data_IF_954898358457
#
_entry.id   IF_954898358457
#
_cell.length_a   1.000
_cell.length_b   1.000
_cell.length_c   1.000
_cell.angle_alpha   90.00
_cell.angle_beta   90.00
_cell.angle_gamma   90.00
#
_symmetry.space_group_name_H-M   'P 1'
#
loop_
_entity.id
_entity.type
_entity.pdbx_description
1 polymer ?
2 non-polymer ?
3 non-polymer ?
4 non-polymer ?
5 non-polymer ?
6 water ?
#
# COMPACT_ATOMS: atom_id res chain seq x y z
N UNK A 2 -17.54 11.77 9.26
CA UNK A 2 -17.10 10.89 8.13
C UNK A 2 -16.24 9.74 8.67
N UNK A 3 -16.53 8.52 8.22
CA UNK A 3 -15.74 7.34 8.60
C UNK A 3 -15.46 6.55 7.33
N UNK A 4 -14.28 6.77 6.76
CA UNK A 4 -13.97 6.24 5.44
C UNK A 4 -14.03 4.70 5.39
N UNK A 5 -14.70 4.21 4.36
CA UNK A 5 -14.81 2.78 4.11
C UNK A 5 -13.58 2.33 3.34
N UNK A 6 -12.76 1.48 3.97
CA UNK A 6 -11.53 0.98 3.39
C UNK A 6 -11.69 -0.44 2.90
N UNK A 7 -11.25 -0.70 1.67
CA UNK A 7 -11.21 -2.05 1.12
C UNK A 7 -9.82 -2.39 0.65
N UNK A 8 -9.38 -3.61 0.92
CA UNK A 8 -8.10 -4.11 0.46
C UNK A 8 -8.41 -5.29 -0.47
N UNK A 9 -7.92 -5.21 -1.71
CA UNK A 9 -8.27 -6.14 -2.76
C UNK A 9 -7.02 -6.83 -3.27
N UNK A 10 -6.90 -8.15 -3.04
CA UNK A 10 -5.83 -8.92 -3.62
C UNK A 10 -6.22 -9.44 -4.98
N UNK A 11 -5.30 -9.35 -5.94
CA UNK A 11 -5.57 -9.79 -7.32
C UNK A 11 -4.49 -10.74 -7.76
N UNK A 12 -4.86 -12.00 -7.97
CA UNK A 12 -3.92 -13.04 -8.33
C UNK A 12 -3.23 -13.63 -7.11
N UNK A 13 -2.30 -14.55 -7.36
CA UNK A 13 -1.72 -15.34 -6.26
C UNK A 13 -0.99 -14.51 -5.20
N UNK A 14 -0.02 -13.71 -5.61
CA UNK A 14 0.77 -12.94 -4.65
C UNK A 14 -0.07 -11.91 -3.92
N UNK A 15 -0.98 -11.25 -4.63
CA UNK A 15 -1.87 -10.31 -3.95
C UNK A 15 -2.71 -10.99 -2.90
N UNK A 16 -3.27 -12.15 -3.24
CA UNK A 16 -4.06 -12.86 -2.26
C UNK A 16 -3.25 -13.43 -1.14
N UNK A 17 -1.99 -13.78 -1.40
CA UNK A 17 -1.09 -14.19 -0.31
C UNK A 17 -0.95 -13.07 0.70
N UNK A 18 -0.73 -11.85 0.21
CA UNK A 18 -0.62 -10.72 1.10
C UNK A 18 -1.91 -10.50 1.89
N UNK A 19 -3.05 -10.58 1.21
CA UNK A 19 -4.36 -10.44 1.88
C UNK A 19 -4.55 -11.51 2.97
N UNK A 20 -4.22 -12.76 2.65
CA UNK A 20 -4.38 -13.84 3.61
C UNK A 20 -3.55 -13.61 4.84
N UNK A 21 -2.30 -13.17 4.63
CA UNK A 21 -1.40 -12.96 5.76
C UNK A 21 -1.85 -11.73 6.58
N UNK A 22 -2.50 -10.75 5.95
CA UNK A 22 -3.07 -9.60 6.69
C UNK A 22 -4.27 -9.98 7.53
N UNK A 23 -5.13 -10.83 6.98
CA UNK A 23 -6.30 -11.32 7.70
C UNK A 23 -5.84 -12.15 8.92
N UNK A 24 -4.81 -12.97 8.75
CA UNK A 24 -4.22 -13.71 9.90
C UNK A 24 -3.66 -12.82 11.01
N UNK A 25 -3.01 -11.73 10.58
CA UNK A 25 -2.43 -10.73 11.48
C UNK A 25 -3.50 -10.02 12.34
N UNK A 26 -4.66 -9.75 11.73
CA UNK A 26 -5.76 -9.07 12.40
C UNK A 26 -5.87 -7.62 11.95
N UNK A 27 -6.92 -7.32 11.18
CA UNK A 27 -7.21 -5.95 10.74
C UNK A 27 -8.72 -5.70 10.82
N UNK A 28 -9.13 -4.86 11.78
CA UNK A 28 -10.53 -4.52 11.97
C UNK A 28 -10.91 -3.32 11.12
N UNK A 29 -12.21 -3.19 10.83
CA UNK A 29 -12.77 -2.08 10.05
C UNK A 29 -12.15 -1.93 8.67
N UNK A 30 -11.70 -3.03 8.10
CA UNK A 30 -11.23 -3.06 6.72
C UNK A 30 -11.94 -4.24 6.06
N UNK A 31 -12.47 -4.05 4.86
CA UNK A 31 -13.07 -5.14 4.11
C UNK A 31 -12.00 -5.70 3.19
N UNK A 32 -11.80 -7.01 3.23
CA UNK A 32 -10.88 -7.70 2.33
C UNK A 32 -11.65 -8.39 1.22
N UNK A 33 -11.10 -8.28 0.01
CA UNK A 33 -11.66 -8.88 -1.18
C UNK A 33 -10.55 -9.66 -1.88
N UNK A 34 -10.83 -10.92 -2.19
CA UNK A 34 -9.90 -11.77 -2.91
C UNK A 34 -10.39 -11.99 -4.32
N UNK A 35 -9.56 -11.66 -5.32
CA UNK A 35 -9.91 -11.83 -6.71
C UNK A 35 -8.90 -12.77 -7.36
N UNK A 36 -9.37 -13.84 -8.00
CA UNK A 36 -8.46 -14.74 -8.71
C UNK A 36 -9.23 -15.45 -9.80
N UNK A 37 -8.50 -15.87 -10.83
CA UNK A 37 -8.95 -16.84 -11.82
C UNK A 37 -8.97 -18.25 -11.25
N UNK A 38 -7.96 -18.56 -10.47
CA UNK A 38 -7.72 -19.87 -9.92
C UNK A 38 -8.73 -20.18 -8.80
N UNK A 39 -9.75 -20.99 -9.11
CA UNK A 39 -10.77 -21.32 -8.14
C UNK A 39 -10.30 -22.12 -6.96
N UNK A 40 -9.34 -23.03 -7.19
CA UNK A 40 -8.77 -23.82 -6.09
C UNK A 40 -8.11 -22.91 -5.07
N UNK A 41 -7.28 -22.00 -5.56
CA UNK A 41 -6.59 -21.07 -4.66
C UNK A 41 -7.60 -20.17 -3.97
N UNK A 42 -8.58 -19.70 -4.71
CA UNK A 42 -9.52 -18.78 -4.17
C UNK A 42 -10.35 -19.42 -3.06
N UNK A 43 -10.67 -20.71 -3.22
CA UNK A 43 -11.41 -21.47 -2.20
C UNK A 43 -10.68 -21.49 -0.84
N UNK A 44 -9.34 -21.42 -0.87
CA UNK A 44 -8.54 -21.41 0.35
C UNK A 44 -8.37 -20.03 0.98
N UNK A 45 -8.73 -18.97 0.27
CA UNK A 45 -8.63 -17.62 0.83
C UNK A 45 -9.48 -17.43 2.08
N UNK A 46 -8.97 -16.55 2.95
CA UNK A 46 -9.59 -16.18 4.22
C UNK A 46 -10.56 -15.02 4.08
N UNK A 47 -10.57 -14.38 2.90
CA UNK A 47 -11.39 -13.20 2.71
C UNK A 47 -12.89 -13.52 2.69
N UNK A 48 -13.67 -12.62 3.27
CA UNK A 48 -15.15 -12.75 3.32
C UNK A 48 -15.86 -12.37 2.03
N UNK A 49 -15.11 -11.78 1.11
CA UNK A 49 -15.60 -11.44 -0.24
C UNK A 49 -14.62 -12.02 -1.24
N UNK A 50 -15.08 -12.99 -2.01
CA UNK A 50 -14.26 -13.74 -2.98
C UNK A 50 -14.90 -13.62 -4.35
N UNK A 51 -14.12 -13.19 -5.34
CA UNK A 51 -14.59 -13.05 -6.71
C UNK A 51 -13.74 -13.92 -7.60
N UNK A 52 -14.33 -14.99 -8.11
CA UNK A 52 -13.68 -15.82 -9.13
C UNK A 52 -13.96 -15.18 -10.46
N UNK A 53 -12.89 -14.77 -11.15
CA UNK A 53 -13.02 -14.06 -12.40
C UNK A 53 -12.67 -14.97 -13.57
N UNK A 54 -13.34 -14.74 -14.68
CA UNK A 54 -13.00 -15.42 -15.90
C UNK A 54 -13.27 -16.91 -15.97
N UNK A 55 -14.25 -17.43 -15.27
CA UNK A 55 -14.45 -18.87 -15.30
C UNK A 55 -14.75 -19.39 -16.71
N UNK A 56 -15.47 -18.63 -17.53
CA UNK A 56 -15.72 -19.10 -18.89
C UNK A 56 -14.44 -19.16 -19.75
N UNK A 57 -13.49 -18.30 -19.44
CA UNK A 57 -12.27 -18.22 -20.18
C UNK A 57 -11.27 -19.29 -19.73
N UNK A 58 -11.12 -19.45 -18.40
CA UNK A 58 -10.07 -20.28 -17.82
C UNK A 58 -10.55 -21.64 -17.32
N UNK A 59 -11.86 -21.86 -17.28
CA UNK A 59 -12.44 -23.07 -16.69
C UNK A 59 -12.11 -23.22 -15.21
N UNK A 60 -11.82 -22.12 -14.54
CA UNK A 60 -11.51 -22.16 -13.12
C UNK A 60 -10.04 -22.34 -12.76
N UNK A 61 -9.19 -22.46 -13.77
CA UNK A 61 -7.76 -22.45 -13.58
C UNK A 61 -7.26 -21.02 -13.54
N UNK A 62 -6.01 -20.87 -13.16
CA UNK A 62 -5.33 -19.61 -13.30
C UNK A 62 -5.13 -19.18 -14.73
N UNK A 63 -4.41 -18.07 -14.89
CA UNK A 63 -4.21 -17.44 -16.18
C UNK A 63 -3.00 -18.00 -16.90
N UNK A 64 -2.26 -18.94 -16.28
CA UNK A 64 -1.12 -19.55 -16.95
C UNK A 64 -0.04 -18.54 -17.31
N UNK A 65 0.11 -17.52 -16.47
CA UNK A 65 1.11 -16.46 -16.65
C UNK A 65 0.86 -15.56 -17.85
N UNK A 66 -0.36 -15.58 -18.39
CA UNK A 66 -0.68 -14.79 -19.56
C UNK A 66 -1.51 -13.55 -19.14
N UNK A 67 -0.92 -12.33 -19.21
CA UNK A 67 -1.67 -11.15 -18.79
C UNK A 67 -2.95 -10.89 -19.59
N UNK A 68 -2.98 -11.31 -20.85
CA UNK A 68 -4.18 -11.13 -21.65
C UNK A 68 -5.35 -11.89 -21.04
N UNK A 69 -5.08 -13.08 -20.54
CA UNK A 69 -6.12 -13.88 -19.89
C UNK A 69 -6.58 -13.21 -18.59
N UNK A 70 -5.65 -12.67 -17.81
CA UNK A 70 -6.07 -11.92 -16.64
C UNK A 70 -6.95 -10.73 -16.95
N UNK A 71 -6.59 -9.98 -17.98
CA UNK A 71 -7.35 -8.80 -18.39
C UNK A 71 -8.75 -9.18 -18.85
N UNK A 72 -8.83 -10.16 -19.75
CA UNK A 72 -10.10 -10.61 -20.28
C UNK A 72 -10.95 -11.27 -19.20
N UNK A 73 -10.33 -11.95 -18.25
CA UNK A 73 -11.08 -12.51 -17.13
C UNK A 73 -11.74 -11.42 -16.32
N UNK A 74 -10.99 -10.36 -16.01
CA UNK A 74 -11.56 -9.26 -15.22
C UNK A 74 -12.68 -8.59 -15.99
N UNK A 75 -12.50 -8.45 -17.30
CA UNK A 75 -13.54 -7.83 -18.11
C UNK A 75 -14.80 -8.74 -18.14
N UNK A 76 -14.62 -10.06 -18.25
CA UNK A 76 -15.76 -11.02 -18.22
C UNK A 76 -16.57 -10.81 -16.90
N UNK A 77 -15.86 -10.58 -15.81
CA UNK A 77 -16.45 -10.49 -14.48
C UNK A 77 -16.58 -9.05 -13.95
N UNK A 78 -16.56 -8.07 -14.83
CA UNK A 78 -16.60 -6.64 -14.45
C UNK A 78 -17.72 -6.30 -13.45
N UNK A 79 -18.91 -6.80 -13.72
CA UNK A 79 -20.06 -6.48 -12.85
C UNK A 79 -19.89 -7.01 -11.43
N UNK A 80 -19.29 -8.19 -11.30
CA UNK A 80 -19.07 -8.78 -9.99
C UNK A 80 -17.99 -7.97 -9.21
N UNK A 81 -16.99 -7.45 -9.93
CA UNK A 81 -15.98 -6.62 -9.33
C UNK A 81 -16.60 -5.30 -8.84
N UNK A 82 -17.41 -4.68 -9.69
CA UNK A 82 -18.11 -3.45 -9.33
C UNK A 82 -18.92 -3.68 -8.03
N UNK A 83 -19.70 -4.75 -8.00
CA UNK A 83 -20.55 -5.04 -6.84
C UNK A 83 -19.75 -5.16 -5.54
N UNK A 84 -18.57 -5.80 -5.61
CA UNK A 84 -17.74 -5.98 -4.45
C UNK A 84 -17.15 -4.69 -3.90
N UNK A 85 -16.89 -3.74 -4.80
CA UNK A 85 -16.25 -2.48 -4.44
C UNK A 85 -17.22 -1.44 -3.92
N UNK A 86 -18.52 -1.63 -4.20
CA UNK A 86 -19.56 -0.66 -3.79
C UNK A 86 -19.36 -0.13 -2.39
N UNK A 87 -19.41 1.19 -2.26
CA UNK A 87 -19.30 1.84 -0.99
C UNK A 87 -17.90 2.27 -0.59
N UNK A 88 -16.88 1.82 -1.33
CA UNK A 88 -15.53 2.10 -0.93
C UNK A 88 -15.21 3.59 -1.03
N UNK A 89 -14.56 4.10 0.02
CA UNK A 89 -13.91 5.42 -0.06
C UNK A 89 -12.46 5.36 -0.42
N UNK A 90 -11.79 4.26 -0.05
CA UNK A 90 -10.39 4.05 -0.40
C UNK A 90 -10.23 2.57 -0.67
N UNK A 91 -9.53 2.26 -1.75
CA UNK A 91 -9.24 0.90 -2.15
C UNK A 91 -7.75 0.75 -2.29
N UNK A 92 -7.20 -0.28 -1.66
CA UNK A 92 -5.85 -0.73 -1.91
C UNK A 92 -5.93 -1.93 -2.83
N UNK A 93 -5.29 -1.88 -3.98
CA UNK A 93 -5.22 -3.01 -4.90
C UNK A 93 -3.81 -3.56 -4.82
N UNK A 94 -3.71 -4.82 -4.37
CA UNK A 94 -2.41 -5.41 -4.16
C UNK A 94 -2.25 -6.65 -5.03
N UNK A 95 -1.09 -6.77 -5.67
CA UNK A 95 -0.88 -7.76 -6.71
C UNK A 95 0.60 -7.91 -6.99
N UNK A 96 1.00 -9.13 -7.37
CA UNK A 96 2.35 -9.35 -7.87
C UNK A 96 2.40 -9.19 -9.37
N UNK A 97 3.16 -8.23 -9.86
CA UNK A 97 3.24 -8.04 -11.30
C UNK A 97 4.15 -9.10 -11.92
N UNK A 98 3.84 -9.50 -13.14
CA UNK A 98 4.64 -10.42 -13.93
C UNK A 98 4.00 -11.72 -14.25
N UNK A 99 2.96 -12.10 -13.50
CA UNK A 99 2.16 -13.25 -13.82
C UNK A 99 1.05 -12.89 -14.76
N UNK A 100 -0.03 -13.67 -14.73
CA UNK A 100 -1.13 -13.48 -15.65
C UNK A 100 -2.29 -12.73 -15.02
N UNK A 101 -2.75 -13.23 -13.88
CA UNK A 101 -3.95 -12.67 -13.24
C UNK A 101 -3.71 -11.27 -12.71
N UNK A 102 -2.69 -11.11 -11.89
CA UNK A 102 -2.37 -9.80 -11.37
C UNK A 102 -2.05 -8.80 -12.46
N UNK A 103 -1.10 -9.14 -13.32
CA UNK A 103 -0.67 -8.20 -14.35
C UNK A 103 -1.83 -7.70 -15.18
N UNK A 104 -2.69 -8.64 -15.62
CA UNK A 104 -3.82 -8.29 -16.50
C UNK A 104 -5.04 -7.73 -15.80
N UNK A 105 -5.40 -8.36 -14.68
CA UNK A 105 -6.65 -7.99 -13.98
C UNK A 105 -6.50 -6.82 -13.02
N UNK A 106 -5.33 -6.67 -12.38
CA UNK A 106 -5.25 -5.61 -11.37
C UNK A 106 -5.51 -4.21 -11.94
N UNK A 107 -5.05 -3.87 -13.16
CA UNK A 107 -5.38 -2.58 -13.70
C UNK A 107 -6.86 -2.39 -14.00
N UNK A 108 -7.55 -3.47 -14.36
CA UNK A 108 -8.99 -3.39 -14.58
C UNK A 108 -9.73 -3.11 -13.26
N UNK A 109 -9.34 -3.84 -12.22
CA UNK A 109 -9.89 -3.63 -10.90
C UNK A 109 -9.64 -2.19 -10.42
N UNK A 110 -8.41 -1.72 -10.61
CA UNK A 110 -8.07 -0.36 -10.16
C UNK A 110 -8.91 0.68 -10.87
N UNK A 111 -9.11 0.54 -12.17
CA UNK A 111 -9.90 1.51 -12.93
C UNK A 111 -11.36 1.52 -12.49
N UNK A 112 -11.89 0.34 -12.19
CA UNK A 112 -13.25 0.25 -11.65
C UNK A 112 -13.36 1.03 -10.34
N UNK A 113 -12.41 0.80 -9.44
CA UNK A 113 -12.43 1.51 -8.15
C UNK A 113 -12.31 3.02 -8.34
N UNK A 114 -11.40 3.44 -9.23
CA UNK A 114 -11.17 4.87 -9.45
C UNK A 114 -12.46 5.52 -9.98
N UNK A 115 -13.13 4.85 -10.90
CA UNK A 115 -14.32 5.41 -11.50
C UNK A 115 -15.56 5.34 -10.62
N UNK A 116 -15.47 4.65 -9.50
CA UNK A 116 -16.45 4.67 -8.40
C UNK A 116 -16.15 5.79 -7.41
N UNK A 117 -15.05 6.52 -7.64
CA UNK A 117 -14.67 7.64 -6.78
C UNK A 117 -13.82 7.29 -5.58
N UNK A 118 -13.42 6.02 -5.46
CA UNK A 118 -12.52 5.66 -4.37
C UNK A 118 -11.12 6.18 -4.63
N UNK A 119 -10.46 6.62 -3.57
CA UNK A 119 -9.03 6.86 -3.62
C UNK A 119 -8.36 5.50 -3.84
N UNK A 120 -7.67 5.33 -4.95
CA UNK A 120 -7.23 4.03 -5.40
C UNK A 120 -5.70 3.95 -5.36
N UNK A 121 -5.19 3.12 -4.46
CA UNK A 121 -3.77 2.97 -4.22
C UNK A 121 -3.35 1.56 -4.59
N UNK A 122 -2.42 1.43 -5.53
CA UNK A 122 -1.87 0.15 -5.87
C UNK A 122 -0.63 -0.13 -5.02
N UNK A 123 -0.47 -1.39 -4.59
CA UNK A 123 0.76 -1.83 -3.90
C UNK A 123 1.15 -3.12 -4.57
N UNK A 124 2.19 -3.06 -5.39
CA UNK A 124 2.54 -4.19 -6.24
C UNK A 124 4.00 -4.55 -6.11
N UNK A 125 4.32 -5.80 -6.42
CA UNK A 125 5.71 -6.25 -6.53
C UNK A 125 6.15 -6.34 -7.99
N UNK A 126 7.45 -6.19 -8.19
CA UNK A 126 8.12 -6.62 -9.41
C UNK A 126 8.80 -7.98 -9.14
N UNK A 127 8.96 -8.82 -10.18
CA UNK A 127 9.51 -10.15 -9.93
C UNK A 127 10.98 -10.13 -9.59
N UNK A 128 11.42 -11.20 -8.96
CA UNK A 128 12.84 -11.39 -8.73
C UNK A 128 13.53 -11.50 -10.08
N UNK A 129 14.75 -10.99 -10.16
CA UNK A 129 15.57 -11.19 -11.36
C UNK A 129 15.75 -12.67 -11.68
N UNK A 130 15.77 -13.54 -10.68
CA UNK A 130 15.94 -14.97 -10.93
C UNK A 130 14.77 -15.57 -11.68
N UNK A 131 13.63 -14.88 -11.75
CA UNK A 131 12.48 -15.33 -12.53
C UNK A 131 12.61 -15.08 -14.03
N UNK A 132 13.60 -14.29 -14.45
CA UNK A 132 13.90 -14.10 -15.87
C UNK A 132 13.26 -12.90 -16.55
N UNK A 133 13.71 -12.72 -17.78
CA UNK A 133 13.34 -11.55 -18.59
C UNK A 133 11.90 -11.36 -18.99
N UNK A 134 11.26 -12.44 -19.40
CA UNK A 134 9.87 -12.32 -19.83
C UNK A 134 9.00 -11.94 -18.64
N UNK A 135 9.27 -12.51 -17.48
CA UNK A 135 8.57 -12.13 -16.27
C UNK A 135 8.78 -10.64 -15.96
N UNK A 136 10.01 -10.17 -16.11
CA UNK A 136 10.31 -8.78 -15.82
C UNK A 136 9.64 -7.84 -16.84
N UNK A 137 9.65 -8.22 -18.11
CA UNK A 137 9.02 -7.43 -19.18
C UNK A 137 7.50 -7.39 -19.01
N UNK A 138 6.88 -8.53 -18.70
CA UNK A 138 5.46 -8.56 -18.43
C UNK A 138 5.14 -7.67 -17.24
N UNK A 139 5.97 -7.75 -16.21
CA UNK A 139 5.73 -6.96 -15.01
C UNK A 139 5.82 -5.48 -15.31
N UNK A 140 6.77 -5.07 -16.14
CA UNK A 140 6.94 -3.65 -16.45
C UNK A 140 5.70 -3.11 -17.16
N UNK A 141 5.12 -3.92 -18.05
CA UNK A 141 3.90 -3.53 -18.72
C UNK A 141 2.75 -3.42 -17.71
N UNK A 142 2.70 -4.35 -16.76
CA UNK A 142 1.74 -4.28 -15.69
C UNK A 142 1.87 -3.03 -14.82
N UNK A 143 3.11 -2.68 -14.46
CA UNK A 143 3.33 -1.49 -13.68
C UNK A 143 2.83 -0.26 -14.41
N UNK A 144 3.13 -0.18 -15.70
CA UNK A 144 2.69 0.97 -16.50
C UNK A 144 1.16 1.05 -16.56
N UNK A 145 0.51 -0.09 -16.78
CA UNK A 145 -0.95 -0.14 -16.79
C UNK A 145 -1.52 0.24 -15.43
N UNK A 146 -0.89 -0.24 -14.36
CA UNK A 146 -1.34 0.15 -13.02
C UNK A 146 -1.22 1.64 -12.79
N UNK A 147 -0.08 2.22 -13.19
CA UNK A 147 0.11 3.67 -13.03
C UNK A 147 -1.00 4.45 -13.70
N UNK A 148 -1.42 4.01 -14.88
CA UNK A 148 -2.49 4.70 -15.62
C UNK A 148 -3.83 4.61 -14.86
N UNK A 149 -4.03 3.52 -14.15
CA UNK A 149 -5.31 3.19 -13.56
C UNK A 149 -5.53 3.69 -12.13
N UNK A 150 -4.46 3.80 -11.35
CA UNK A 150 -4.58 4.15 -9.94
C UNK A 150 -4.41 5.64 -9.72
N UNK A 151 -4.75 6.08 -8.51
CA UNK A 151 -4.34 7.40 -8.02
C UNK A 151 -2.85 7.45 -7.64
N UNK A 152 -2.39 6.45 -6.92
CA UNK A 152 -1.01 6.40 -6.48
C UNK A 152 -0.56 4.94 -6.50
N UNK A 153 0.72 4.72 -6.85
CA UNK A 153 1.27 3.37 -6.94
C UNK A 153 2.52 3.25 -6.08
N UNK A 154 2.58 2.19 -5.26
CA UNK A 154 3.75 1.80 -4.51
C UNK A 154 4.29 0.52 -5.12
N UNK A 155 5.56 0.53 -5.56
CA UNK A 155 6.19 -0.61 -6.21
C UNK A 155 7.29 -1.16 -5.30
N UNK A 156 7.20 -2.45 -5.00
CA UNK A 156 8.18 -3.17 -4.21
C UNK A 156 8.91 -4.13 -5.16
N UNK A 157 10.16 -3.82 -5.58
CA UNK A 157 10.88 -4.80 -6.37
C UNK A 157 11.25 -5.98 -5.44
N UNK A 158 10.85 -7.19 -5.80
CA UNK A 158 11.17 -8.33 -4.95
C UNK A 158 12.67 -8.50 -4.76
N UNK A 159 13.49 -8.08 -5.73
CA UNK A 159 14.93 -8.14 -5.55
C UNK A 159 15.37 -7.39 -4.28
N UNK A 160 14.62 -6.38 -3.82
CA UNK A 160 15.02 -5.66 -2.58
C UNK A 160 14.97 -6.57 -1.37
N UNK A 161 14.18 -7.66 -1.42
CA UNK A 161 14.18 -8.60 -0.33
C UNK A 161 15.51 -9.27 -0.16
N UNK A 162 16.27 -9.41 -1.25
CA UNK A 162 17.60 -10.00 -1.17
C UNK A 162 18.59 -9.11 -0.43
N UNK A 163 18.25 -7.84 -0.21
CA UNK A 163 19.08 -6.92 0.55
C UNK A 163 18.89 -7.00 2.07
N UNK A 164 17.83 -7.67 2.52
CA UNK A 164 17.43 -7.69 3.94
C UNK A 164 17.41 -9.07 4.57
N UNK A 165 17.87 -10.07 3.82
CA UNK A 165 17.98 -11.44 4.32
C UNK A 165 19.43 -11.85 4.53
N UNK A 166 19.62 -12.83 5.42
CA UNK A 166 20.90 -13.54 5.44
C UNK A 166 20.71 -14.84 4.65
N UNK A 167 21.73 -15.68 4.56
CA UNK A 167 21.63 -16.87 3.73
C UNK A 167 20.56 -17.86 4.20
N UNK A 168 20.15 -17.76 5.47
CA UNK A 168 19.20 -18.69 6.03
C UNK A 168 17.78 -18.12 6.24
N UNK A 169 17.56 -16.83 6.04
CA UNK A 169 16.24 -16.29 6.30
C UNK A 169 15.18 -17.00 5.49
N UNK A 170 14.17 -17.59 6.16
CA UNK A 170 13.14 -18.29 5.38
C UNK A 170 12.48 -17.39 4.34
N UNK A 171 12.16 -17.97 3.19
CA UNK A 171 11.44 -17.23 2.16
C UNK A 171 10.16 -16.62 2.72
N UNK A 172 9.43 -17.36 3.55
CA UNK A 172 8.18 -16.83 4.09
C UNK A 172 8.42 -15.62 5.00
N UNK A 173 9.54 -15.61 5.72
CA UNK A 173 9.88 -14.46 6.57
C UNK A 173 10.20 -13.23 5.71
N UNK A 174 10.89 -13.45 4.60
CA UNK A 174 11.15 -12.36 3.66
C UNK A 174 9.85 -11.82 3.06
N UNK A 175 8.94 -12.71 2.67
CA UNK A 175 7.65 -12.27 2.19
C UNK A 175 6.87 -11.44 3.20
N UNK A 176 6.99 -11.77 4.48
CA UNK A 176 6.29 -11.00 5.50
C UNK A 176 6.83 -9.57 5.57
N UNK A 177 8.10 -9.37 5.27
CA UNK A 177 8.64 -8.00 5.19
C UNK A 177 7.98 -7.18 4.07
N UNK A 178 7.76 -7.79 2.93
CA UNK A 178 7.08 -7.09 1.84
C UNK A 178 5.62 -6.83 2.21
N UNK A 179 4.98 -7.80 2.85
CA UNK A 179 3.58 -7.67 3.32
C UNK A 179 3.41 -6.47 4.23
N UNK A 180 4.43 -6.21 5.05
CA UNK A 180 4.44 -5.10 6.04
C UNK A 180 4.23 -3.74 5.39
N UNK A 181 4.70 -3.57 4.16
CA UNK A 181 4.52 -2.30 3.46
C UNK A 181 3.03 -1.99 3.35
N UNK A 182 2.29 -2.94 2.82
CA UNK A 182 0.86 -2.79 2.67
C UNK A 182 0.19 -2.65 4.04
N UNK A 183 0.54 -3.55 4.96
CA UNK A 183 -0.17 -3.57 6.22
C UNK A 183 0.00 -2.27 6.98
N UNK A 184 1.22 -1.74 6.99
CA UNK A 184 1.50 -0.46 7.69
C UNK A 184 0.73 0.66 7.03
N UNK A 185 0.61 0.63 5.72
CA UNK A 185 -0.19 1.64 5.02
C UNK A 185 -1.65 1.62 5.41
N UNK A 186 -2.22 0.43 5.40
CA UNK A 186 -3.62 0.27 5.74
C UNK A 186 -3.85 0.64 7.22
N UNK A 187 -2.99 0.16 8.11
CA UNK A 187 -3.13 0.47 9.52
C UNK A 187 -2.99 1.94 9.77
N UNK A 188 -2.07 2.58 9.03
CA UNK A 188 -1.88 4.02 9.16
C UNK A 188 -3.13 4.81 8.83
N UNK A 189 -3.78 4.43 7.74
CA UNK A 189 -5.09 5.07 7.39
C UNK A 189 -6.14 4.82 8.45
N UNK A 190 -6.21 3.58 8.94
CA UNK A 190 -7.18 3.26 10.00
C UNK A 190 -6.95 4.15 11.21
N UNK A 191 -5.69 4.33 11.55
CA UNK A 191 -5.35 5.18 12.70
C UNK A 191 -5.75 6.64 12.48
N UNK A 192 -5.45 7.14 11.29
CA UNK A 192 -5.81 8.53 10.93
C UNK A 192 -7.31 8.78 11.03
N UNK A 193 -8.09 7.80 10.61
CA UNK A 193 -9.54 7.94 10.62
C UNK A 193 -10.08 7.88 12.06
N UNK A 194 -9.47 7.07 12.92
CA UNK A 194 -10.00 6.80 14.24
C UNK A 194 -9.58 7.78 15.31
N UNK A 195 -8.39 8.35 15.17
CA UNK A 195 -7.75 9.13 16.24
C UNK A 195 -7.84 10.61 15.91
N UNK A 196 -8.10 11.39 16.96
CA UNK A 196 -8.08 12.84 16.90
C UNK A 196 -6.67 13.32 17.18
N UNK A 197 -6.07 14.00 16.22
CA UNK A 197 -4.76 14.55 16.45
C UNK A 197 -4.83 15.91 17.10
N UNK A 198 -3.77 16.25 17.82
CA UNK A 198 -3.61 17.63 18.30
C UNK A 198 -3.52 18.60 17.14
N UNK A 199 -2.77 18.23 16.11
CA UNK A 199 -2.87 18.85 14.80
C UNK A 199 -3.44 17.73 13.94
N UNK A 200 -4.76 17.80 13.71
CA UNK A 200 -5.49 16.67 13.17
C UNK A 200 -5.38 16.63 11.66
N UNK A 201 -5.16 15.44 11.14
CA UNK A 201 -5.23 15.10 9.71
C UNK A 201 -6.41 14.19 9.48
N UNK A 202 -7.02 14.31 8.32
CA UNK A 202 -8.15 13.46 8.00
C UNK A 202 -8.09 12.96 6.59
N UNK A 203 -9.13 12.24 6.21
CA UNK A 203 -9.13 11.59 4.91
C UNK A 203 -9.01 12.59 3.76
N UNK A 204 -9.55 13.80 3.89
CA UNK A 204 -9.35 14.79 2.83
C UNK A 204 -7.88 15.16 2.63
N UNK A 205 -7.11 15.18 3.72
CA UNK A 205 -5.66 15.38 3.59
C UNK A 205 -4.99 14.25 2.82
N UNK A 206 -5.38 13.01 3.13
CA UNK A 206 -4.87 11.86 2.40
C UNK A 206 -5.20 12.01 0.92
N UNK A 207 -6.44 12.36 0.59
CA UNK A 207 -6.80 12.56 -0.80
C UNK A 207 -5.97 13.64 -1.47
N UNK A 208 -5.74 14.76 -0.79
CA UNK A 208 -4.92 15.81 -1.40
C UNK A 208 -3.55 15.29 -1.80
N UNK A 209 -2.92 14.52 -0.92
CA UNK A 209 -1.58 14.03 -1.19
C UNK A 209 -1.56 12.87 -2.17
N UNK A 210 -2.60 12.03 -2.19
CA UNK A 210 -2.55 10.78 -2.95
C UNK A 210 -3.40 10.74 -4.22
N UNK A 211 -4.39 11.62 -4.39
CA UNK A 211 -5.29 11.52 -5.55
C UNK A 211 -4.58 12.01 -6.84
N UNK A 212 -4.66 11.20 -7.90
CA UNK A 212 -4.09 11.57 -9.19
C UNK A 212 -2.63 11.95 -9.17
N UNK A 213 -1.87 11.09 -8.54
CA UNK A 213 -0.47 11.21 -8.56
C UNK A 213 0.08 10.05 -9.37
N UNK A 214 1.27 9.61 -9.03
CA UNK A 214 1.95 8.58 -9.73
C UNK A 214 2.54 7.72 -8.66
N UNK A 215 3.84 7.69 -8.60
CA UNK A 215 4.51 6.85 -7.64
C UNK A 215 4.43 7.45 -6.26
N UNK A 216 4.49 6.58 -5.26
CA UNK A 216 4.54 7.04 -3.91
C UNK A 216 5.54 6.27 -3.09
N UNK A 217 6.04 6.97 -2.09
CA UNK A 217 6.77 6.39 -0.99
C UNK A 217 5.83 6.44 0.22
N UNK A 218 5.87 5.37 0.97
CA UNK A 218 5.26 5.41 2.30
C UNK A 218 6.19 4.69 3.27
N UNK A 219 6.33 5.27 4.45
CA UNK A 219 7.18 4.66 5.44
C UNK A 219 6.89 5.12 6.85
N UNK A 220 7.25 4.26 7.81
CA UNK A 220 7.12 4.54 9.24
C UNK A 220 8.44 4.32 9.93
N UNK A 221 8.74 5.17 10.91
CA UNK A 221 9.92 4.96 11.76
C UNK A 221 9.54 5.11 13.22
N UNK A 222 10.10 4.22 14.04
CA UNK A 222 9.79 4.20 15.48
C UNK A 222 11.12 4.30 16.24
N UNK A 223 11.19 5.22 17.22
CA UNK A 223 12.40 5.29 18.04
C UNK A 223 12.08 5.88 19.41
N UNK A 224 13.05 5.73 20.30
CA UNK A 224 12.96 6.22 21.67
C UNK A 224 14.32 6.76 22.10
N UNK A 225 14.34 7.45 23.24
CA UNK A 225 15.59 7.95 23.81
C UNK A 225 16.14 9.15 23.05
N UNK A 226 17.45 9.36 23.16
CA UNK A 226 18.07 10.54 22.56
C UNK A 226 18.05 10.42 21.04
N UNK A 227 17.89 11.57 20.41
CA UNK A 227 17.81 11.70 18.95
C UNK A 227 16.64 10.91 18.33
N UNK A 228 15.60 10.63 19.14
CA UNK A 228 14.48 9.81 18.67
C UNK A 228 13.78 10.41 17.44
N UNK A 229 13.64 11.74 17.39
CA UNK A 229 12.90 12.38 16.30
C UNK A 229 13.62 12.24 14.97
N UNK A 230 14.90 12.57 14.96
CA UNK A 230 15.72 12.42 13.77
C UNK A 230 15.80 10.94 13.35
N UNK A 231 16.00 10.04 14.31
CA UNK A 231 16.12 8.62 14.00
C UNK A 231 14.83 8.09 13.37
N UNK A 232 13.68 8.43 13.96
CA UNK A 232 12.40 7.95 13.44
C UNK A 232 12.11 8.53 12.06
N UNK A 233 12.39 9.82 11.85
CA UNK A 233 12.16 10.44 10.54
C UNK A 233 13.05 9.82 9.45
N UNK A 234 14.32 9.62 9.78
CA UNK A 234 15.23 8.96 8.86
C UNK A 234 14.78 7.54 8.50
N UNK A 235 14.30 6.81 9.50
CA UNK A 235 13.76 5.46 9.27
C UNK A 235 12.54 5.51 8.36
N UNK A 236 11.63 6.44 8.63
CA UNK A 236 10.40 6.58 7.83
C UNK A 236 10.68 6.76 6.34
N UNK A 237 11.65 7.60 6.02
CA UNK A 237 11.96 7.87 4.60
C UNK A 237 12.91 6.87 3.92
N UNK A 238 13.58 6.04 4.72
CA UNK A 238 14.54 5.04 4.20
C UNK A 238 14.00 4.08 3.14
N UNK A 239 12.81 3.60 3.38
CA UNK A 239 12.09 2.80 2.42
C UNK A 239 12.93 1.82 1.56
N UNK A 240 13.71 0.94 2.20
CA UNK A 240 14.61 0.02 1.48
C UNK A 240 13.95 -0.98 0.52
N UNK A 241 12.66 -1.23 0.71
CA UNK A 241 11.93 -2.13 -0.18
C UNK A 241 11.21 -1.43 -1.32
N UNK A 242 11.23 -0.10 -1.35
CA UNK A 242 10.45 0.63 -2.35
C UNK A 242 11.34 1.17 -3.42
N UNK A 243 10.79 1.12 -4.62
CA UNK A 243 11.39 1.64 -5.80
C UNK A 243 11.55 3.16 -5.70
N UNK A 244 10.53 3.82 -5.16
CA UNK A 244 10.50 5.29 -5.10
C UNK A 244 11.24 5.80 -3.86
N UNK A 245 12.06 6.83 -4.04
CA UNK A 245 12.71 7.51 -2.94
C UNK A 245 12.07 8.87 -2.65
N UNK A 246 12.42 9.41 -1.50
CA UNK A 246 11.96 10.73 -1.05
C UNK A 246 12.45 11.89 -1.93
N UNK A 247 13.57 11.72 -2.62
CA UNK A 247 14.21 12.80 -3.37
C UNK A 247 13.24 13.34 -4.43
N UNK A 248 12.98 14.65 -4.37
CA UNK A 248 12.12 15.33 -5.34
C UNK A 248 10.63 15.27 -5.09
N UNK A 249 10.20 14.73 -3.94
CA UNK A 249 8.77 14.67 -3.63
C UNK A 249 8.13 16.06 -3.57
N UNK A 250 7.00 16.24 -4.27
CA UNK A 250 6.29 17.52 -4.28
C UNK A 250 5.14 17.58 -3.27
N UNK A 251 4.71 16.42 -2.75
CA UNK A 251 3.66 16.36 -1.74
C UNK A 251 4.06 15.41 -0.64
N UNK A 252 3.85 15.81 0.61
CA UNK A 252 4.14 14.96 1.76
C UNK A 252 3.05 15.06 2.78
N UNK A 253 2.59 13.91 3.27
CA UNK A 253 1.78 13.87 4.48
C UNK A 253 2.74 13.34 5.54
N UNK A 254 2.92 14.07 6.65
CA UNK A 254 3.78 13.64 7.71
C UNK A 254 3.04 13.73 9.02
N UNK A 255 3.12 12.67 9.82
CA UNK A 255 2.58 12.70 11.15
C UNK A 255 3.64 12.26 12.15
N UNK A 256 3.59 12.88 13.32
CA UNK A 256 4.34 12.43 14.48
C UNK A 256 3.40 12.08 15.60
N UNK A 257 3.52 10.87 16.13
CA UNK A 257 2.78 10.46 17.29
C UNK A 257 3.78 10.28 18.43
N UNK A 258 3.50 10.91 19.57
CA UNK A 258 4.37 10.79 20.72
C UNK A 258 3.56 10.92 21.98
N UNK A 259 4.24 10.74 23.10
CA UNK A 259 3.66 11.01 24.39
C UNK A 259 3.66 12.49 24.69
N UNK A 260 3.28 12.83 25.92
CA UNK A 260 3.22 14.21 26.37
C UNK A 260 4.57 14.91 26.36
N UNK A 261 5.66 14.14 26.32
CA UNK A 261 7.00 14.69 26.21
C UNK A 261 7.37 15.19 24.82
N UNK A 262 6.57 14.92 23.80
CA UNK A 262 6.92 15.35 22.45
C UNK A 262 7.17 16.85 22.40
N UNK A 263 8.39 17.23 22.02
CA UNK A 263 8.79 18.64 22.06
C UNK A 263 8.65 19.32 20.71
N UNK A 264 8.44 20.62 20.77
CA UNK A 264 8.41 21.42 19.55
C UNK A 264 9.73 21.30 18.77
N UNK A 265 10.84 21.39 19.50
CA UNK A 265 12.14 21.28 18.89
C UNK A 265 12.29 19.96 18.13
N UNK A 266 11.87 18.85 18.74
CA UNK A 266 11.90 17.49 18.13
C UNK A 266 11.09 17.42 16.88
N UNK A 267 9.90 18.02 16.93
CA UNK A 267 9.01 18.02 15.77
C UNK A 267 9.68 18.74 14.61
N UNK A 268 10.27 19.90 14.88
CA UNK A 268 11.01 20.61 13.83
C UNK A 268 12.15 19.76 13.27
N UNK A 269 12.93 19.14 14.16
CA UNK A 269 14.04 18.32 13.69
C UNK A 269 13.56 17.27 12.70
N UNK A 270 12.49 16.58 13.06
CA UNK A 270 11.94 15.52 12.21
C UNK A 270 11.43 16.07 10.89
N UNK A 271 10.67 17.14 10.96
CA UNK A 271 10.15 17.74 9.76
C UNK A 271 11.25 18.23 8.82
N UNK A 272 12.31 18.79 9.40
CA UNK A 272 13.44 19.27 8.60
C UNK A 272 14.13 18.14 7.85
N UNK A 273 14.26 16.98 8.48
CA UNK A 273 14.86 15.81 7.80
C UNK A 273 14.06 15.52 6.53
N UNK A 274 12.74 15.53 6.64
CA UNK A 274 11.87 15.18 5.51
C UNK A 274 11.93 16.30 4.45
N UNK A 275 11.82 17.55 4.90
CA UNK A 275 11.95 18.71 3.98
C UNK A 275 13.25 18.73 3.22
N UNK A 276 14.36 18.55 3.92
CA UNK A 276 15.70 18.58 3.31
C UNK A 276 15.80 17.54 2.21
N UNK A 277 15.18 16.40 2.42
CA UNK A 277 15.20 15.32 1.43
C UNK A 277 14.30 15.59 0.17
N UNK A 278 13.21 16.36 0.34
CA UNK A 278 12.16 16.57 -0.70
C UNK A 278 12.28 17.89 -1.53
N UNK A 279 11.35 18.10 -2.48
CA UNK A 279 11.36 19.27 -3.39
C UNK A 279 11.28 20.63 -2.68
N UNK A 280 11.80 21.65 -3.34
CA UNK A 280 11.71 23.04 -2.89
C UNK A 280 10.26 23.49 -2.70
N UNK A 281 9.36 23.05 -3.59
CA UNK A 281 7.94 23.45 -3.59
C UNK A 281 7.00 22.40 -2.96
N UNK A 282 7.52 21.64 -1.98
CA UNK A 282 6.73 20.62 -1.27
C UNK A 282 5.43 21.18 -0.69
N UNK A 283 4.32 20.53 -0.95
CA UNK A 283 3.08 20.76 -0.22
C UNK A 283 3.10 19.73 0.90
N UNK A 284 3.49 20.17 2.10
CA UNK A 284 3.58 19.28 3.28
C UNK A 284 2.40 19.54 4.15
N UNK A 285 1.72 18.46 4.50
CA UNK A 285 0.62 18.48 5.45
C UNK A 285 1.14 17.75 6.68
N UNK A 286 1.34 18.50 7.76
CA UNK A 286 1.95 18.03 8.98
C UNK A 286 0.92 17.81 10.06
N UNK A 287 0.98 16.66 10.72
CA UNK A 287 0.09 16.31 11.81
C UNK A 287 0.84 15.88 13.03
N UNK A 288 0.16 15.94 14.17
CA UNK A 288 0.71 15.47 15.43
C UNK A 288 -0.38 14.84 16.28
N UNK A 289 -0.04 13.72 16.91
CA UNK A 289 -0.89 13.03 17.87
C UNK A 289 -0.13 12.98 19.19
N UNK A 290 -0.77 13.38 20.28
CA UNK A 290 -0.24 13.20 21.62
C UNK A 290 -1.05 12.09 22.27
N UNK A 291 -0.40 10.96 22.51
CA UNK A 291 -1.02 9.84 23.21
C UNK A 291 -0.41 9.72 24.61
N UNK A 292 -1.15 10.09 25.69
CA UNK A 292 -0.58 10.10 27.04
C UNK A 292 -0.22 8.72 27.56
N UNK A 293 -0.73 7.67 26.94
CA UNK A 293 -0.32 6.31 27.33
C UNK A 293 1.11 5.97 26.85
N UNK A 294 1.68 6.74 25.92
CA UNK A 294 3.08 6.55 25.52
C UNK A 294 4.00 7.15 26.56
N UNK A 295 5.22 6.60 26.64
CA UNK A 295 6.26 7.16 27.47
C UNK A 295 7.29 7.82 26.56
N UNK A 296 8.34 7.10 26.18
CA UNK A 296 9.45 7.69 25.42
C UNK A 296 9.49 7.30 23.92
N UNK A 297 8.53 6.50 23.43
CA UNK A 297 8.49 6.14 22.01
C UNK A 297 7.82 7.23 21.17
N UNK A 298 8.36 7.47 19.98
CA UNK A 298 7.64 8.22 18.97
C UNK A 298 7.59 7.46 17.65
N UNK A 299 6.56 7.78 16.87
CA UNK A 299 6.34 7.15 15.57
C UNK A 299 6.17 8.24 14.54
N UNK A 300 7.00 8.23 13.52
CA UNK A 300 6.90 9.18 12.43
C UNK A 300 6.42 8.43 11.19
N UNK A 301 5.40 8.96 10.54
CA UNK A 301 4.83 8.38 9.32
C UNK A 301 5.02 9.39 8.20
N UNK A 302 5.50 8.93 7.04
CA UNK A 302 5.70 9.80 5.88
C UNK A 302 5.05 9.15 4.65
N UNK A 303 4.17 9.88 4.00
CA UNK A 303 3.70 9.57 2.64
C UNK A 303 4.18 10.63 1.68
N UNK A 304 4.90 10.27 0.63
CA UNK A 304 5.48 11.23 -0.29
C UNK A 304 5.06 10.90 -1.72
N UNK A 305 4.63 11.91 -2.44
CA UNK A 305 4.14 11.79 -3.82
C UNK A 305 4.60 12.99 -4.65
N UNK A 306 4.31 12.96 -5.96
CA UNK A 306 4.50 14.09 -6.85
C UNK A 306 5.95 14.20 -7.27
N UNK A 307 6.37 13.39 -8.23
CA UNK A 307 7.77 13.33 -8.65
C UNK A 307 7.93 13.76 -10.11
X LIG B 1 -0.85 -14.50 -10.95
X LIG B 1 -1.72 -15.25 -9.96
X LIG B 1 -1.12 -13.04 -10.84
X LIG B 1 -0.88 -15.06 -12.35
X LIG B 1 0.66 -14.72 -10.45
X LIG B 1 1.33 -14.63 -8.99
X LIG B 1 1.32 -15.97 -8.33
X LIG B 1 0.72 -13.49 -8.27
X LIG B 1 2.84 -14.32 -9.34
X LIG B 1 3.22 -13.08 -9.95
X LIG B 1 4.51 -12.61 -9.30
X LIG B 1 4.26 -12.25 -7.95
X LIG B 1 5.61 -13.66 -9.21
X LIG B 1 6.31 -13.70 -10.45
X LIG B 1 6.45 -13.21 -8.03
X LIG B 1 7.44 -12.23 -8.40
X LIG B 1 5.43 -12.53 -7.15
X LIG B 1 4.93 -13.24 -5.98
X LIG B 1 4.01 -14.23 -6.01
X LIG B 1 3.63 -14.52 -4.77
X LIG B 1 4.31 -13.70 -3.92
X LIG B 1 4.31 -13.44 -2.51
X LIG B 1 3.57 -14.06 -1.71
X LIG B 1 5.15 -12.48 -2.10
X LIG B 1 5.94 -11.73 -2.90
X LIG B 1 6.73 -10.81 -2.33
X LIG B 1 5.98 -11.90 -4.23
X LIG B 1 5.15 -12.84 -4.73
X LIG C 1 -7.15 12.12 12.56
X LIG D 1 -0.32 5.61 1.88
X LIG D 1 -1.23 5.27 2.76
X LIG D 1 -1.02 4.04 3.14
X LIG D 1 -2.37 5.28 2.11
X LIG D 1 -1.32 6.23 3.93
X LIG D 1 -1.67 7.57 3.67
X LIG D 1 -1.76 8.47 4.65
X LIG D 1 -1.53 8.14 5.93
X LIG D 1 -1.64 9.19 7.23
X LIG D 1 -1.08 5.87 5.25
X LIG D 1 -1.17 6.82 6.28
X LIG D 1 -1.01 6.75 7.61
X LIG D 1 -1.17 7.90 8.33
X LIG D 1 -1.08 8.00 9.86
X LIG D 1 -1.08 9.26 10.57
X LIG D 1 -1.94 9.58 11.60
X LIG D 1 -2.48 8.71 12.53
X LIG D 1 -3.34 9.17 13.52
X LIG D 1 -2.25 10.92 11.71
X LIG D 1 -1.75 11.74 10.83
X LIG D 1 -3.13 11.40 12.70
X LIG D 1 -3.68 10.50 13.58
X LIG D 1 -4.53 10.93 14.50
X LIG D 1 -3.50 12.85 12.82
X LIG D 1 -4.67 13.19 12.79
X LIG D 1 -2.55 13.75 12.98
X LIG E 1 2.36 -6.35 -1.62
X LIG E 1 3.76 -8.72 -0.77
X LIG E 1 2.27 -9.17 -3.98
X LIG E 1 2.97 -9.80 -2.79
X LIG E 1 1.85 -7.75 -3.58
X LIG E 1 3.15 -8.66 -1.82
X LIG E 1 2.52 -7.61 -2.30
X LIG F 1 -12.45 -29.29 -24.06
X LIG F 1 -10.18 -29.45 -22.20
X LIG F 1 -13.26 -29.01 -20.48
X LIG F 1 -11.73 -28.98 -20.44
X LIG F 1 -13.69 -29.33 -21.90
X LIG F 1 -11.34 -29.27 -21.85
X LIG F 1 -12.43 -29.30 -22.61
#
# INVERSE_FOLDING_TARGET
GHMATLKVIGVGGGGNNAVNRMIDHGMNNVEFIAINTDGQALNLSKAESKIQIGEKLTRGLGAGANPEIGKKAAEESREQIEDAIQGADMVFVTSGMGGGTGTGAAPVVAKIAKEMGALTVGVVTRPFSFEGRKRQTQAAAGVEAMKAAVDTLIVIPNDRLLDIVDKSTPMMEAFKEADNVLRQGVQGISDLIAVSGEVNLDFADVKTIMSNQGSALMGIGVSSGENRAVEAAKKAISSPLLETSIVGAQGVLMNITGGESLSLFEAQEAADIVQDAADEDVNMIFGTVINPELQDEIVVTVIATGFD
GDP PB O1B O2B O3B O3A PA O1A O2A O5' C5' C4' O4' C3' O3' C2' O2' C1' N9 C8 N7 C5 C6 O6 N1 C2 N2 N3 C4
CA CA
ZI7 F5 C15 F3 F4 C12 C11 N3 C10 S1 C13 C14 N2 C9 C8 O2 C4 C5 C6 C3 F2 C2 C7 F1 C1 O1 N1
MB3 CAA OAB CAC CAD CAE CAF NAG
MB3 CAA OAB CAC CAD CAE CAF NAG
#
